data_IF_343311650132
#
_entry.id   IF_343311650132
#
_cell.length_a   1.000
_cell.length_b   1.000
_cell.length_c   1.000
_cell.angle_alpha   90.00
_cell.angle_beta   90.00
_cell.angle_gamma   90.00
#
_symmetry.space_group_name_H-M   'P 1'
#
loop_
_entity.id
_entity.type
_entity.pdbx_description
1 polymer ?
#
# COMPACT_ATOMS: atom_id res chain seq x y z
N UNK A 1 -7.62 -5.99 -13.92
CA UNK A 1 -8.62 -4.95 -14.56
C UNK A 1 -10.20 -5.67 -13.97
N UNK A 2 -10.29 -6.98 -13.33
CA UNK A 2 -11.48 -7.45 -12.68
C UNK A 2 -11.90 -7.36 -11.23
N UNK A 3 -10.63 -7.13 -10.62
CA UNK A 3 -10.35 -6.70 -9.24
C UNK A 3 -10.81 -5.12 -9.32
N UNK A 4 -10.46 -4.63 -9.92
CA UNK A 4 -11.16 -2.68 -10.04
C UNK A 4 -12.64 -2.85 -10.73
N UNK A 5 -12.97 -3.40 -11.37
CA UNK A 5 -14.32 -3.26 -11.67
C UNK A 5 -15.46 -3.69 -10.78
N UNK A 6 -14.91 -5.08 -10.05
CA UNK A 6 -15.62 -5.49 -8.82
C UNK A 6 -15.87 -4.54 -7.52
N UNK A 7 -14.63 -4.07 -7.57
CA UNK A 7 -14.83 -2.98 -6.43
C UNK A 7 -15.08 -1.60 -6.54
N UNK A 8 -14.96 -0.93 -8.07
CA UNK A 8 -15.41 0.43 -8.57
C UNK A 8 -16.68 0.39 -8.58
N UNK A 9 -17.34 0.01 -9.25
CA UNK A 9 -18.42 -0.90 -10.42
C UNK A 9 -19.56 -1.88 -9.28
N UNK A 10 -19.32 -2.58 -8.98
CA UNK A 10 -20.22 -3.66 -8.34
C UNK A 10 -20.24 -3.65 -6.65
N UNK A 11 -19.32 -2.90 -6.19
CA UNK A 11 -18.95 -3.18 -4.87
C UNK A 11 -18.90 -4.52 -4.29
N UNK A 12 -18.45 -5.22 -5.06
CA UNK A 12 -18.21 -7.07 -4.38
C UNK A 12 -16.96 -7.16 -3.39
N UNK A 13 -16.76 -8.48 -3.10
CA UNK A 13 -16.06 -8.68 -1.97
C UNK A 13 -15.30 -9.75 -2.75
N UNK A 14 -13.82 -9.73 -2.08
CA UNK A 14 -12.87 -10.41 -2.60
C UNK A 14 -13.14 -11.42 -2.59
N UNK A 15 -13.58 -12.20 -1.98
CA UNK A 15 -13.97 -13.87 -1.91
C UNK A 15 -14.21 -13.82 -3.68
N UNK A 16 -15.18 -12.89 -4.53
CA UNK A 16 -15.35 -13.40 -5.61
C UNK A 16 -14.10 -13.54 -6.75
N UNK A 17 -12.84 -12.62 -6.24
CA UNK A 17 -12.15 -12.63 -7.57
C UNK A 17 -11.13 -14.26 -6.66
N UNK A 18 -11.44 -14.72 -5.99
CA UNK A 18 -11.06 -16.27 -5.62
C UNK A 18 -11.92 -17.45 -6.26
N UNK A 19 -13.28 -17.35 -6.22
CA UNK A 19 -14.15 -18.03 -7.17
C UNK A 19 -14.05 -17.77 -8.42
N UNK A 20 -13.59 -16.49 -8.52
CA UNK A 20 -13.06 -16.59 -10.35
C UNK A 20 -12.04 -16.98 -10.78
N UNK A 21 -11.05 -17.02 -10.17
CA UNK A 21 -9.56 -17.15 -10.58
C UNK A 21 -9.24 -18.55 -9.71
N UNK A 22 -10.23 -19.50 -8.85
CA UNK A 22 -10.05 -20.47 -8.30
C UNK A 22 -8.37 -20.41 -7.21
N UNK A 23 -8.25 -19.11 -6.70
CA UNK A 23 -7.33 -18.76 -5.69
C UNK A 23 -7.37 -18.76 -4.45
N UNK A 24 -6.19 -18.84 -3.78
CA UNK A 24 -7.06 -19.30 -1.97
C UNK A 24 -7.91 -17.70 -1.56
N UNK A 25 -8.58 -18.60 -0.82
CA UNK A 25 -9.20 -17.28 -0.17
C UNK A 25 -9.40 -17.54 1.63
N UNK A 26 -8.90 -16.34 2.76
CA UNK A 26 -8.88 -17.19 4.00
C UNK A 26 -9.97 -15.82 4.35
N UNK A 27 -10.84 -16.80 4.78
CA UNK A 27 -12.09 -15.81 5.39
C UNK A 27 -11.56 -15.07 7.19
N UNK A 28 -11.56 -13.86 7.31
CA UNK A 28 -11.28 -13.08 8.60
C UNK A 28 -9.88 -12.87 8.62
N UNK A 29 -9.20 -13.64 7.84
CA UNK A 29 -7.78 -13.32 7.73
C UNK A 29 -7.10 -11.70 7.12
N UNK A 30 -5.76 -11.86 7.66
CA UNK A 30 -4.81 -10.99 7.14
C UNK A 30 -3.83 -11.35 6.46
N UNK A 31 -3.34 -10.76 5.55
CA UNK A 31 -2.38 -11.39 4.68
C UNK A 31 -0.84 -11.69 4.82
N UNK A 32 -0.50 -11.09 6.34
CA UNK A 32 0.71 -10.90 6.75
C UNK A 32 1.57 -12.30 7.35
N UNK A 33 0.52 -13.19 7.36
CA UNK A 33 1.34 -14.88 7.21
C UNK A 33 1.22 -15.61 5.99
N UNK A 34 0.99 -15.05 4.57
CA UNK A 34 2.01 -15.16 3.22
C UNK A 34 3.18 -14.82 2.97
N UNK A 35 4.23 -15.78 2.62
CA UNK A 35 5.81 -15.82 2.51
C UNK A 35 5.82 -14.27 1.13
N UNK A 36 6.66 -13.88 1.39
CA UNK A 36 6.97 -12.27 0.64
C UNK A 36 8.36 -11.70 1.34
N UNK A 37 8.59 -10.90 0.37
CA UNK A 37 9.66 -10.39 0.02
C UNK A 37 9.67 -8.52 0.62
N UNK A 38 8.46 -8.32 0.44
CA UNK A 38 8.05 -6.60 0.63
C UNK A 38 6.75 -7.09 0.92
N UNK A 39 6.41 -6.24 2.18
CA UNK A 39 4.75 -5.83 2.48
C UNK A 39 4.27 -4.20 2.32
N UNK A 40 3.47 -4.31 1.76
CA UNK A 40 2.95 -3.25 1.01
C UNK A 40 1.39 -2.53 2.35
N UNK A 41 1.24 -2.25 2.89
CA UNK A 41 0.69 -2.23 3.98
C UNK A 41 -0.71 -0.90 3.19
N UNK A 42 -1.69 -1.24 2.86
CA UNK A 42 -2.48 0.11 2.15
C UNK A 42 -4.20 0.11 2.75
N UNK A 43 -4.26 -0.70 3.69
CA UNK A 43 -5.96 -1.18 3.71
C UNK A 43 -6.42 0.16 4.89
N UNK A 44 -5.61 0.20 6.48
CA UNK A 44 -6.27 0.93 7.48
C UNK A 44 -5.19 1.23 7.87
N UNK A 45 -5.56 1.77 9.10
CA UNK A 45 -4.59 2.50 10.39
C UNK A 45 -4.43 1.01 11.19
N UNK A 46 -3.17 0.93 11.62
CA UNK A 46 -3.04 -0.46 12.88
C UNK A 46 -3.23 -1.91 12.05
N UNK A 47 -3.21 -1.97 11.12
CA UNK A 47 -3.84 -2.82 10.04
C UNK A 47 -2.60 -4.16 10.33
N UNK A 48 -1.37 -3.48 10.92
CA UNK A 48 -0.18 -4.44 11.47
C UNK A 48 0.21 -4.32 12.53
N UNK A 49 -0.31 -5.30 13.42
CA UNK A 49 0.44 -5.35 15.28
C UNK A 49 1.93 -5.90 15.01
N UNK A 50 2.05 -5.91 16.20
CA UNK A 50 3.33 -6.32 16.54
C UNK A 50 3.73 -8.19 16.10
N UNK A 51 2.63 -9.34 16.56
CA UNK A 51 2.69 -10.24 15.95
C UNK A 51 2.71 -10.07 14.76
N UNK A 52 2.03 -9.76 13.73
CA UNK A 52 1.54 -9.71 12.46
C UNK A 52 3.38 -9.66 11.73
N UNK A 53 4.10 -8.51 12.90
CA UNK A 53 5.41 -8.23 12.53
C UNK A 53 6.41 -9.12 12.44
N UNK A 54 6.44 -9.90 13.88
CA UNK A 54 7.03 -10.98 13.95
C UNK A 54 6.90 -12.50 12.77
N UNK A 55 5.14 -12.30 12.71
CA UNK A 55 4.75 -13.59 11.46
C UNK A 55 6.04 -13.22 9.80
N UNK A 56 5.74 -11.53 9.61
CA UNK A 56 6.36 -10.94 8.49
C UNK A 56 8.19 -11.45 8.17
N UNK A 57 8.28 -11.03 9.45
CA UNK A 57 9.82 -11.43 9.59
C UNK A 57 10.26 -13.51 9.39
N UNK A 58 9.55 -13.94 10.14
CA UNK A 58 9.68 -14.99 9.86
C UNK A 58 9.66 -15.77 8.63
N UNK A 59 8.67 -15.18 7.93
CA UNK A 59 8.49 -15.43 6.13
C UNK A 59 9.61 -14.22 5.07
N UNK A 60 10.08 -13.73 6.06
CA UNK A 60 11.74 -13.22 5.11
C UNK A 60 11.58 -11.97 4.36
N UNK A 61 10.39 -11.32 5.33
CA UNK A 61 10.43 -9.89 4.38
C UNK A 61 11.74 -9.44 4.61
N UNK A 62 12.17 -8.57 3.45
CA UNK A 62 13.26 -7.38 4.03
C UNK A 62 13.03 -6.06 4.00
N UNK A 63 11.72 -5.77 3.23
CA UNK A 63 11.04 -4.12 2.99
C UNK A 63 9.62 -4.63 3.64
N UNK A 64 8.92 -3.01 4.31
CA UNK A 64 7.86 -2.45 4.16
C UNK A 64 7.81 -0.95 4.05
N UNK A 65 6.53 -0.68 2.98
CA UNK A 65 6.42 0.48 2.69
C UNK A 65 4.85 0.93 2.65
N UNK A 66 4.60 1.36 3.90
CA UNK A 66 3.43 2.17 4.34
C UNK A 66 2.28 2.79 2.91
N UNK A 67 1.76 2.34 2.32
CA UNK A 67 0.77 2.88 1.60
C UNK A 67 -0.35 3.55 2.53
N UNK A 68 -1.03 3.02 3.59
CA UNK A 68 -2.23 3.47 4.22
C UNK A 68 -1.64 4.55 5.36
N UNK A 69 -2.47 5.25 5.80
CA UNK A 69 -2.00 6.25 6.43
C UNK A 69 -2.00 5.37 8.37
N UNK A 70 -0.97 5.50 9.04
CA UNK A 70 0.02 5.05 10.10
C UNK A 70 -0.67 3.19 10.19
N UNK A 71 -0.49 2.60 8.75
CA UNK A 71 -0.83 1.64 9.21
C UNK A 71 -0.29 0.06 10.18
N UNK A 72 1.52 0.88 10.57
CA UNK A 72 1.89 -0.58 11.34
C UNK A 72 1.44 0.23 13.21
N UNK A 73 1.25 -0.53 13.66
CA UNK A 73 1.61 -0.39 15.41
C UNK A 73 2.79 0.55 15.90
N UNK A 74 3.10 0.81 16.88
CA UNK A 74 4.40 1.63 17.64
C UNK A 74 5.17 -0.02 17.56
N UNK A 75 4.77 -0.92 18.06
CA UNK A 75 5.50 -2.55 18.43
C UNK A 75 5.82 -2.64 16.98
N UNK A 76 4.92 -3.00 15.91
CA UNK A 76 5.37 -3.48 14.94
C UNK A 76 6.64 -2.64 13.94
N UNK A 77 6.40 -1.35 14.45
CA UNK A 77 7.20 -0.02 14.02
C UNK A 77 9.14 -0.57 14.47
N UNK A 78 9.10 -0.82 16.02
CA UNK A 78 10.07 -1.18 16.59
C UNK A 78 10.59 -2.67 15.93
N UNK A 79 9.80 -3.49 16.18
CA UNK A 79 10.22 -5.06 15.99
C UNK A 79 10.92 -4.43 14.25
N UNK A 80 10.19 -4.00 13.65
CA UNK A 80 11.05 -3.89 11.92
C UNK A 80 12.23 -3.22 12.27
N UNK A 81 12.41 -1.76 13.11
CA UNK A 81 13.48 -1.63 12.84
C UNK A 81 14.88 -2.07 13.65
N UNK A 82 14.10 -2.81 14.73
CA UNK A 82 15.61 -3.93 15.02
C UNK A 82 15.94 -4.62 14.45
N UNK A 83 15.50 -5.53 13.88
CA UNK A 83 15.95 -6.57 12.65
C UNK A 83 16.02 -6.10 11.43
N UNK A 84 16.28 -4.56 11.40
CA UNK A 84 16.71 -4.12 9.88
C UNK A 84 15.88 -4.24 8.82
N UNK A 85 15.02 -4.30 9.17
CA UNK A 85 13.81 -4.43 7.77
C UNK A 85 13.63 -2.61 7.26
N UNK A 86 13.29 -2.95 5.85
CA UNK A 86 13.88 -1.53 5.12
C UNK A 86 12.65 -1.08 5.48
N UNK A 87 11.97 0.10 6.04
CA UNK A 87 10.94 0.67 6.87
C UNK A 87 11.02 2.28 5.98
N UNK A 88 9.90 1.93 4.95
CA UNK A 88 9.29 3.32 4.41
C UNK A 88 8.39 4.14 5.59
N UNK A 89 7.95 5.07 5.71
CA UNK A 89 7.48 5.43 6.73
C UNK A 89 6.33 6.11 6.00
N UNK A 90 4.81 6.06 6.19
CA UNK A 90 3.84 6.52 5.41
C UNK A 90 3.66 7.79 4.85
N UNK A 91 4.45 8.78 5.96
CA UNK A 91 4.29 10.41 5.61
C UNK A 91 5.25 10.28 4.48
N UNK A 92 5.47 9.38 3.68
CA UNK A 92 7.20 9.36 2.66
C UNK A 92 6.31 8.48 1.75
N UNK A 93 5.83 7.53 1.97
CA UNK A 93 5.97 6.77 0.81
C UNK A 93 4.39 6.49 0.08
N UNK A 94 3.74 7.21 0.72
CA UNK A 94 2.44 7.41 0.58
C UNK A 94 2.03 8.85 0.07
N UNK A 95 2.99 9.41 -0.02
CA UNK A 95 2.77 11.12 -0.05
C UNK A 95 2.96 10.93 -1.31
N UNK A 96 2.73 10.44 -2.77
CA UNK A 96 2.76 10.66 -3.95
C UNK A 96 0.97 10.92 -4.42
N UNK A 97 -0.32 11.20 -3.31
CA UNK A 97 -1.13 11.39 -3.07
C UNK A 97 -1.24 12.75 -3.54
N UNK A 98 -0.64 13.25 -2.21
CA UNK A 98 -0.82 14.95 -2.00
C UNK A 98 0.51 15.68 -2.75
N UNK A 99 1.41 15.11 -3.53
CA UNK A 99 2.10 15.48 -4.93
C UNK A 99 1.22 15.75 -5.92
N UNK A 100 0.40 15.05 -5.98
CA UNK A 100 -0.07 15.11 -7.91
C UNK A 100 -1.20 15.80 -7.17
N UNK A 101 -1.86 16.05 -6.15
CA UNK A 101 -3.06 17.53 -5.69
C UNK A 101 -2.20 18.46 -6.15
N UNK A 102 -0.85 18.61 -5.48
CA UNK A 102 -0.10 20.25 -5.80
C UNK A 102 0.13 20.23 -7.03
N UNK A 103 0.45 18.94 -8.03
CA UNK A 103 0.68 18.99 -9.50
C UNK A 103 -0.64 19.78 -10.13
N UNK A 104 -1.79 18.88 -9.66
CA UNK A 104 -3.19 19.53 -10.21
C UNK A 104 -3.07 21.28 -9.81
N UNK A 105 -3.30 21.36 -8.51
CA UNK A 105 -3.25 23.09 -8.16
C UNK A 105 -2.42 24.08 -9.08
N UNK A 106 -1.42 23.16 -9.88
CA UNK A 106 -0.38 24.07 -10.70
C UNK A 106 -0.81 24.20 -12.00
N UNK A 107 -1.60 22.50 -12.58
CA UNK A 107 -2.45 22.73 -13.67
C UNK A 107 -2.82 23.67 -13.74
N UNK A 108 -4.10 24.03 -12.71
CA UNK A 108 -5.16 24.51 -12.45
C UNK A 108 -4.79 26.39 -12.85
N UNK A 109 -3.61 26.57 -11.85
CA UNK A 109 -3.02 28.06 -11.80
C UNK A 109 -2.46 28.65 -13.22
N UNK A 110 -1.94 27.40 -14.26
CA UNK A 110 -1.72 27.42 -15.20
C UNK A 110 -2.56 27.77 -16.49
N UNK A 111 -3.96 27.14 -16.17
CA UNK A 111 -5.08 26.88 -16.76
C UNK A 111 -4.46 26.23 -18.53
N UNK A 112 -3.85 24.95 -17.96
CA UNK A 112 -3.37 23.67 -18.87
C UNK A 112 -3.53 23.15 -18.02
N UNK A 113 -3.81 21.37 -19.06
CA UNK A 113 -3.55 20.37 -18.38
C UNK A 113 -2.55 19.60 -19.32
N UNK A 114 -1.55 18.85 -18.41
CA UNK A 114 -0.98 17.95 -18.79
C UNK A 114 -1.16 16.71 -19.10
N UNK A 115 -0.33 16.12 -19.77
CA UNK A 115 -0.79 14.57 -20.34
C UNK A 115 -0.17 13.76 -19.03
N UNK A 116 -1.07 12.70 -19.04
CA UNK A 116 -0.72 11.51 -18.13
C UNK A 116 0.68 11.41 -17.94
N UNK A 117 1.15 11.06 -18.96
CA UNK A 117 3.10 10.66 -18.89
C UNK A 117 3.62 12.25 -18.30
N UNK A 118 3.34 13.38 -18.55
CA UNK A 118 4.13 14.97 -18.24
C UNK A 118 3.48 14.68 -16.00
N UNK A 119 2.40 14.43 -16.06
CA UNK A 119 2.41 14.27 -14.42
C UNK A 119 3.43 12.81 -13.78
N UNK A 120 3.25 11.53 -14.59
CA UNK A 120 3.89 10.39 -14.07
C UNK A 120 5.26 10.82 -13.86
N UNK A 121 5.94 11.82 -15.09
CA UNK A 121 7.75 12.07 -14.82
C UNK A 121 8.09 12.87 -13.41
N UNK A 122 6.77 13.43 -13.48
CA UNK A 122 7.15 14.69 -12.25
C UNK A 122 6.99 13.98 -10.91
N UNK A 123 6.08 12.90 -10.82
CA UNK A 123 5.60 12.26 -9.90
C UNK A 123 6.86 11.49 -9.10
N UNK A 124 7.46 11.09 -10.26
CA UNK A 124 8.87 10.41 -10.55
C UNK A 124 9.90 10.51 -9.81
N UNK A 125 10.26 12.02 -9.52
CA UNK A 125 10.90 13.01 -9.37
C UNK A 125 11.13 13.35 -8.28
N UNK A 126 9.45 13.23 -7.85
CA UNK A 126 9.20 13.97 -6.21
C UNK A 126 9.44 12.85 -5.49
N UNK A 127 9.23 11.28 -6.14
CA UNK A 127 9.30 10.39 -5.13
C UNK A 127 10.79 9.83 -5.47
#
# INVERSE_FOLDING_TARGET
QFVMELKNLYRGRIREYAEEFGCKYVPGERPWSEKADIALPSATQNEISGDDARRLMQNGIIAVSEGANMPSTPEAIEIFQQHKILYAPGKAANAGGVSVSGLEMTQNSERYSWTAEQVDEKLKWIM
#
